data_IF_613459917398
#
_entry.id   IF_613459917398
#
_cell.length_a   1.000
_cell.length_b   1.000
_cell.length_c   1.000
_cell.angle_alpha   90.00
_cell.angle_beta   90.00
_cell.angle_gamma   90.00
#
_symmetry.space_group_name_H-M   'P 1'
#
loop_
_entity.id
_entity.type
_entity.pdbx_description
1 polymer ?
#
# COMPACT_ATOMS: atom_id res chain seq x y z
N UNK A 1 -2.15 -26.53 17.45
CA UNK A 1 -2.25 -25.43 17.09
C UNK A 1 -3.02 -25.31 16.22
N UNK A 2 -3.94 -24.78 16.24
CA UNK A 2 -5.12 -25.16 15.01
C UNK A 2 -4.87 -23.21 14.32
N UNK A 3 -4.48 -23.59 12.95
CA UNK A 3 -4.28 -22.59 11.94
C UNK A 3 -5.95 -21.78 11.18
N UNK A 4 -6.61 -21.00 12.49
CA UNK A 4 -7.41 -20.62 12.01
C UNK A 4 -7.29 -19.37 10.50
N UNK A 5 -7.91 -19.26 9.64
CA UNK A 5 -7.20 -18.97 8.75
C UNK A 5 -8.46 -17.44 8.53
N UNK A 6 -8.64 -16.18 9.21
CA UNK A 6 -9.10 -15.53 9.03
C UNK A 6 -9.57 -15.08 8.04
N UNK A 7 -10.83 -14.93 8.01
CA UNK A 7 -11.82 -14.21 6.49
C UNK A 7 -11.71 -12.87 6.92
N UNK A 8 -11.48 -11.61 6.38
CA UNK A 8 -11.66 -10.37 5.96
C UNK A 8 -13.11 -10.19 4.87
N UNK A 9 -14.32 -10.10 5.68
CA UNK A 9 -15.59 -9.95 4.64
C UNK A 9 -16.07 -8.63 4.64
N UNK A 10 -15.18 -7.73 3.52
CA UNK A 10 -15.33 -6.72 3.37
C UNK A 10 -16.07 -6.56 2.34
N UNK A 11 -17.45 -5.66 2.10
CA UNK A 11 -18.29 -5.79 0.27
C UNK A 11 -16.70 -5.73 -0.26
N UNK A 12 -15.72 -4.87 0.24
CA UNK A 12 -14.69 -4.18 -0.74
C UNK A 12 -13.60 -5.52 -1.29
N UNK A 13 -13.46 -6.34 -0.34
CA UNK A 13 -12.58 -7.25 -0.56
C UNK A 13 -13.31 -8.31 -1.38
N UNK A 14 -14.56 -8.39 -1.76
CA UNK A 14 -15.48 -8.97 -2.89
C UNK A 14 -15.54 -8.23 -4.12
N UNK A 15 -15.09 -7.23 -4.14
CA UNK A 15 -15.80 -5.92 -5.45
C UNK A 15 -14.62 -5.08 -5.94
N UNK A 16 -13.40 -5.43 -4.86
CA UNK A 16 -12.29 -4.09 -5.11
C UNK A 16 -11.12 -5.50 -4.81
N UNK A 17 -10.21 -5.61 -6.03
CA UNK A 17 -8.94 -6.16 -5.75
C UNK A 17 -8.13 -5.24 -4.40
N UNK A 18 -7.53 -5.88 -3.48
CA UNK A 18 -6.20 -5.23 -2.66
C UNK A 18 -5.22 -6.25 -2.42
N UNK A 19 -4.18 -6.24 -2.96
CA UNK A 19 -2.93 -6.87 -3.23
C UNK A 19 -1.90 -6.00 -2.50
N UNK A 20 -2.28 -5.69 -1.10
CA UNK A 20 -1.22 -5.47 0.14
C UNK A 20 -2.10 -5.15 1.12
N UNK A 21 -1.60 -6.20 1.84
CA UNK A 21 -1.84 -5.47 3.62
C UNK A 21 -0.59 -5.37 4.50
N UNK A 22 -0.35 -4.22 5.17
CA UNK A 22 0.27 -3.97 6.27
C UNK A 22 -0.18 -3.76 8.04
N UNK A 23 0.84 -4.27 8.69
CA UNK A 23 0.34 -4.02 10.20
C UNK A 23 1.08 -3.20 10.67
N UNK A 24 0.13 -1.75 11.36
CA UNK A 24 1.08 -0.81 12.54
C UNK A 24 1.74 -1.02 13.13
N UNK A 25 2.69 -1.30 13.30
CA UNK A 25 4.03 -2.01 14.42
C UNK A 25 3.04 -0.64 15.92
N UNK A 26 2.62 0.30 15.79
CA UNK A 26 2.54 1.25 16.27
C UNK A 26 0.80 0.78 17.21
N UNK A 27 0.00 0.40 16.18
CA UNK A 27 -1.31 0.32 16.86
C UNK A 27 -2.05 -0.83 16.88
N UNK A 28 -3.02 -1.28 16.83
CA UNK A 28 -3.48 -2.40 16.92
C UNK A 28 -4.28 -3.12 15.44
N UNK A 29 -3.97 -1.99 14.52
CA UNK A 29 -4.81 -1.64 12.88
C UNK A 29 -3.78 -2.72 12.48
N UNK A 30 -4.13 -3.34 10.93
CA UNK A 30 -4.03 -3.53 10.10
C UNK A 30 -4.52 -2.70 8.60
N UNK A 31 -3.61 -2.52 7.86
CA UNK A 31 -4.32 -1.24 6.50
C UNK A 31 -4.04 -2.06 5.67
N UNK A 32 -4.95 -1.76 4.29
CA UNK A 32 -5.24 -2.35 2.66
C UNK A 32 -5.41 -0.85 1.92
N UNK A 33 -4.49 -1.11 0.60
CA UNK A 33 -5.43 -0.09 -0.45
C UNK A 33 -5.87 -0.96 -1.54
N UNK A 34 -7.57 -0.70 -1.51
CA UNK A 34 -7.96 -1.22 -3.02
C UNK A 34 -7.21 -0.73 -4.51
N UNK A 35 -7.04 -1.70 -5.21
CA UNK A 35 -6.74 -1.36 -6.62
C UNK A 35 -7.73 -0.42 -7.00
N UNK A 36 -7.91 0.30 -8.11
CA UNK A 36 -8.75 1.34 -8.96
C UNK A 36 -9.01 0.32 -10.05
N UNK A 37 -10.45 0.01 -10.45
CA UNK A 37 -10.70 -0.58 -11.68
C UNK A 37 -12.24 0.31 -12.19
N UNK A 38 -12.51 -0.28 -13.18
CA UNK A 38 -13.73 0.40 -14.11
C UNK A 38 -14.57 0.83 -13.59
N UNK A 39 -15.30 0.25 -12.33
CA UNK A 39 -16.47 0.56 -11.78
C UNK A 39 -15.79 1.67 -10.84
N UNK A 40 -15.19 0.87 -9.81
CA UNK A 40 -14.23 1.77 -8.47
C UNK A 40 -12.86 2.41 -8.83
N UNK A 41 -12.92 3.68 -9.42
CA UNK A 41 -11.43 4.01 -9.64
C UNK A 41 -11.11 5.04 -8.55
N UNK A 42 -11.52 4.98 -7.18
CA UNK A 42 -11.11 5.80 -6.08
C UNK A 42 -10.00 4.48 -5.35
N UNK A 43 -8.95 5.38 -4.84
CA UNK A 43 -8.06 4.54 -4.29
C UNK A 43 -8.79 4.82 -2.76
N UNK A 44 -8.99 3.46 -1.72
CA UNK A 44 -9.56 3.50 -0.22
C UNK A 44 -8.42 2.76 0.47
N UNK A 45 -8.19 3.45 1.54
CA UNK A 45 -7.94 2.90 2.94
C UNK A 45 -8.93 2.37 3.65
N UNK A 46 -8.77 1.18 3.56
CA UNK A 46 -9.44 0.15 4.50
C UNK A 46 -8.45 -0.29 5.99
N UNK A 47 -9.12 0.16 6.94
CA UNK A 47 -8.94 -0.31 8.03
C UNK A 47 -9.16 -1.07 9.13
N UNK A 48 -8.48 -2.40 9.94
CA UNK A 48 -9.06 -3.54 10.53
C UNK A 48 -8.39 -3.35 11.67
N UNK A 49 -8.96 -3.76 12.63
CA UNK A 49 -8.54 -4.34 13.84
C UNK A 49 -7.60 -5.52 13.22
N UNK A 50 -6.59 -6.20 14.68
CA UNK A 50 -6.21 -7.19 14.45
C UNK A 50 -6.45 -7.71 15.44
N UNK A 51 -7.06 -7.60 16.39
CA UNK A 51 -7.09 -8.41 17.37
C UNK A 51 -8.71 -9.61 17.03
N UNK A 52 -9.93 -8.95 16.36
CA UNK A 52 -11.10 -9.27 16.20
C UNK A 52 -11.32 -9.34 14.49
N UNK A 53 -10.59 -8.79 13.87
CA UNK A 53 -10.42 -9.22 11.94
C UNK A 53 -11.67 -8.35 11.37
N UNK A 54 -12.23 -6.98 12.29
CA UNK A 54 -13.62 -6.49 11.82
C UNK A 54 -13.00 -4.67 11.06
N UNK A 55 -13.60 -4.78 10.15
CA UNK A 55 -13.70 -3.56 9.75
C UNK A 55 -14.13 -2.66 10.68
N UNK A 56 -13.02 -1.58 10.33
CA UNK A 56 -12.72 -0.62 11.57
C UNK A 56 -13.11 0.93 10.60
N UNK A 57 -12.67 1.12 9.62
CA UNK A 57 -13.15 1.91 8.44
C UNK A 57 -13.06 1.96 7.11
N UNK A 58 -13.04 2.62 6.25
CA UNK A 58 -13.03 3.03 4.62
C UNK A 58 -12.93 4.47 4.42
N UNK A 59 -11.87 4.73 3.87
CA UNK A 59 -11.60 6.09 3.91
C UNK A 59 -11.17 6.61 2.41
N UNK A 60 -11.95 7.60 1.56
CA UNK A 60 -10.98 7.39 0.35
C UNK A 60 -9.82 8.44 -0.08
N UNK A 61 -8.40 7.99 -0.39
CA UNK A 61 -7.54 8.57 -0.10
C UNK A 61 -7.16 9.78 -1.14
N UNK A 62 -7.20 10.83 -0.74
CA UNK A 62 -6.87 12.06 -1.35
C UNK A 62 -5.88 12.56 -1.32
N UNK A 63 -5.28 13.35 -2.52
CA UNK A 63 -3.58 14.13 -2.78
C UNK A 63 -3.75 15.30 -2.28
N UNK A 64 -2.57 15.43 -1.29
CA UNK A 64 -2.03 16.24 -0.01
C UNK A 64 -1.29 17.28 -1.13
N UNK A 65 -0.70 16.91 -2.56
CA UNK A 65 0.26 17.38 -3.73
C UNK A 65 -0.53 17.45 -4.88
N UNK A 66 -0.08 18.57 -5.53
CA UNK A 66 -0.29 18.51 -6.99
C UNK A 66 0.85 17.30 -7.64
N UNK A 67 -0.30 16.29 -7.80
CA UNK A 67 0.85 15.06 -9.16
C UNK A 67 0.70 15.71 -10.55
N UNK A 68 2.12 15.04 -10.89
CA UNK A 68 2.97 15.42 -12.30
C UNK A 68 1.68 15.64 -13.19
N UNK A 69 1.76 16.59 -13.90
CA UNK A 69 0.66 17.04 -15.22
C UNK A 69 0.24 15.46 -15.79
N UNK A 70 -1.19 15.51 -16.00
CA UNK A 70 -2.44 14.26 -16.26
C UNK A 70 -1.99 13.06 -15.37
N UNK A 71 -1.71 12.83 -14.01
CA UNK A 71 -1.74 12.06 -13.77
C UNK A 71 -3.28 12.18 -12.44
N UNK A 72 -4.27 11.29 -12.41
CA UNK A 72 -4.58 10.86 -10.91
C UNK A 72 -4.78 10.48 -10.00
N UNK A 73 -5.41 10.21 -8.91
CA UNK A 73 -4.91 9.02 -7.61
C UNK A 73 -5.60 7.79 -8.26
N UNK A 74 -6.80 8.24 -9.16
CA UNK A 74 -7.49 7.05 -9.69
C UNK A 74 -6.25 6.23 -10.77
N UNK A 75 -5.62 6.76 -11.10
CA UNK A 75 -4.36 5.63 -12.13
C UNK A 75 -2.98 4.86 -11.37
N UNK A 76 -3.21 5.17 -9.82
CA UNK A 76 -1.99 4.35 -9.28
C UNK A 76 -2.67 2.81 -8.70
N UNK A 77 -1.64 2.04 -9.20
CA UNK A 77 -2.13 0.72 -9.33
C UNK A 77 -1.29 -0.09 -8.28
N UNK A 78 -1.84 0.26 -6.84
CA UNK A 78 -1.08 -0.28 -6.38
C UNK A 78 -0.50 -1.78 -5.90
N UNK A 79 0.70 -2.07 -5.87
CA UNK A 79 0.61 -3.66 -5.46
C UNK A 79 1.81 -3.97 -4.42
N UNK A 80 2.23 -3.41 -3.78
CA UNK A 80 2.90 -3.41 -2.76
C UNK A 80 2.82 -2.35 -1.56
N UNK A 81 2.98 -2.97 -0.50
CA UNK A 81 3.50 -1.30 0.38
C UNK A 81 3.58 -2.06 1.95
N UNK A 82 3.98 -1.04 2.74
CA UNK A 82 3.98 -1.22 4.12
C UNK A 82 3.88 -0.14 4.85
N UNK A 83 3.73 -0.31 6.53
CA UNK A 83 3.75 0.66 7.23
C UNK A 83 4.55 1.08 8.47
N UNK A 84 5.23 2.29 8.31
CA UNK A 84 6.29 3.09 9.09
C UNK A 84 5.41 4.16 9.57
N UNK A 85 5.97 4.93 11.01
CA UNK A 85 5.86 6.04 11.14
C UNK A 85 4.66 6.74 10.90
N UNK A 86 3.29 6.05 10.80
CA UNK A 86 1.72 6.16 11.16
C UNK A 86 1.61 6.71 9.42
N UNK A 87 2.61 6.17 8.61
CA UNK A 87 1.83 6.13 7.16
C UNK A 87 2.41 4.93 6.37
N UNK A 88 1.31 5.24 5.09
CA UNK A 88 1.71 3.34 4.48
C UNK A 88 2.54 4.18 3.46
N UNK A 89 3.58 3.21 3.09
CA UNK A 89 4.57 3.75 1.88
C UNK A 89 3.87 2.62 0.55
N UNK A 90 3.08 3.31 -0.27
CA UNK A 90 2.25 2.10 -0.82
C UNK A 90 3.17 2.24 -2.41
N UNK A 91 3.29 1.33 -3.05
CA UNK A 91 3.91 1.37 -4.49
C UNK A 91 3.40 0.70 -5.31
N UNK A 92 3.28 1.62 -6.20
CA UNK A 92 2.63 1.40 -7.64
C UNK A 92 2.74 1.09 -8.82
N UNK A 93 2.62 0.32 -9.06
CA UNK A 93 3.38 0.39 -10.65
C UNK A 93 3.24 0.87 -11.70
N UNK A 94 1.98 1.44 -11.57
CA UNK A 94 1.69 2.16 -12.91
C UNK A 94 2.16 3.48 -12.56
N UNK A 95 3.09 4.21 -13.49
CA UNK A 95 4.59 5.59 -12.91
C UNK A 95 5.60 5.35 -11.85
N UNK A 96 5.54 3.89 -11.67
CA UNK A 96 6.74 3.31 -10.79
C UNK A 96 6.88 4.23 -9.85
N UNK A 97 5.82 4.38 -9.39
CA UNK A 97 5.79 5.58 -7.76
C UNK A 97 5.75 4.87 -6.22
N UNK A 98 6.48 5.08 -5.68
CA UNK A 98 6.14 4.92 -4.27
C UNK A 98 5.37 6.30 -3.68
N UNK A 99 4.23 6.01 -2.90
CA UNK A 99 2.99 6.85 -2.89
C UNK A 99 2.97 6.81 -0.73
N UNK A 100 3.59 7.96 -0.55
CA UNK A 100 3.49 8.26 1.36
C UNK A 100 2.17 8.83 1.21
N UNK A 101 1.27 7.53 1.69
CA UNK A 101 0.03 8.04 2.67
C UNK A 101 0.13 8.23 4.09
N UNK A 102 -0.67 9.55 4.47
CA UNK A 102 -0.64 9.40 6.30
C UNK A 102 -1.77 8.74 6.23
N UNK A 103 -1.96 7.82 7.28
CA UNK A 103 -2.84 6.72 7.51
C UNK A 103 -3.98 7.54 8.41
N UNK A 104 -3.98 9.15 9.13
CA UNK A 104 -4.46 9.10 10.30
C UNK A 104 -5.82 10.17 9.12
N UNK A 105 -5.09 10.76 8.07
CA UNK A 105 -6.03 12.04 7.22
C UNK A 105 -6.17 11.21 5.87
N UNK A 106 -5.86 10.04 5.55
CA UNK A 106 -5.98 9.33 4.36
C UNK A 106 -5.50 9.91 3.10
N UNK A 107 -4.31 10.96 2.92
CA UNK A 107 -4.07 11.83 2.22
C UNK A 107 -2.47 10.85 1.95
N UNK A 108 -2.39 11.42 0.67
CA UNK A 108 -0.62 11.51 -0.01
C UNK A 108 -0.37 12.64 0.43
N UNK A 109 1.15 12.15 1.23
CA UNK A 109 1.55 13.48 1.61
C UNK A 109 2.85 13.78 0.91
N UNK A 110 3.09 12.24 0.19
CA UNK A 110 4.21 12.74 -0.68
C UNK A 110 4.79 11.16 -2.00
N UNK A 111 5.26 11.68 -3.23
CA UNK A 111 5.68 11.00 -3.69
C UNK A 111 6.67 10.83 -4.54
N UNK A 112 7.35 9.42 -4.72
CA UNK A 112 8.96 9.01 -4.84
C UNK A 112 8.73 8.59 -6.73
N UNK A 113 9.28 8.38 -7.17
CA UNK A 113 9.69 8.15 -8.09
C UNK A 113 10.85 6.72 -7.86
N UNK A 114 10.43 5.58 -8.38
CA UNK A 114 11.46 4.57 -8.09
C UNK A 114 12.01 4.00 -8.89
N UNK A 115 13.69 3.32 -8.68
CA UNK A 115 14.19 2.88 -9.61
C UNK A 115 13.57 1.76 -10.43
N UNK A 116 14.08 1.45 -11.69
CA UNK A 116 13.03 0.46 -12.89
C UNK A 116 14.22 -0.78 -12.16
N UNK A 117 13.47 -1.41 -11.85
CA UNK A 117 14.17 -2.80 -11.15
C UNK A 117 13.23 -3.67 -11.16
N UNK A 118 12.01 -3.46 -12.14
CA UNK A 118 11.28 -4.49 -12.38
C UNK A 118 9.78 -4.64 -11.36
N UNK A 119 8.85 -5.58 -11.48
CA UNK A 119 7.83 -5.63 -10.69
C UNK A 119 7.73 -5.84 -9.45
N UNK A 120 7.11 -5.17 -9.14
CA UNK A 120 7.56 -5.31 -7.17
C UNK A 120 6.24 -5.80 -6.91
N UNK A 121 6.16 -6.76 -6.27
CA UNK A 121 5.16 -7.44 -5.84
C UNK A 121 4.88 -7.62 -4.06
N UNK A 122 5.86 -7.09 -3.52
CA UNK A 122 5.35 -7.25 -1.79
C UNK A 122 7.04 -6.53 -1.93
N UNK A 123 6.59 -6.22 -0.50
CA UNK A 123 7.86 -4.67 0.47
C UNK A 123 7.46 -4.83 1.61
N UNK A 124 8.49 -5.05 2.32
CA UNK A 124 8.98 -5.09 3.93
C UNK A 124 9.74 -3.39 4.09
N UNK A 125 9.35 -3.03 5.39
CA UNK A 125 10.25 -1.43 5.89
C UNK A 125 10.89 -2.69 7.19
N UNK A 126 11.66 -2.40 6.86
CA UNK A 126 13.12 -2.52 8.20
C UNK A 126 14.38 -1.49 8.48
N UNK A 127 13.81 -0.45 9.77
CA UNK A 127 14.49 0.59 9.44
C UNK A 127 14.94 1.34 8.36
N UNK A 128 15.82 2.34 8.49
CA UNK A 128 16.19 2.81 6.92
C UNK A 128 16.19 2.14 5.51
N UNK A 129 15.65 1.22 5.49
CA UNK A 129 15.72 0.35 4.74
C UNK A 129 14.33 -0.41 4.10
N UNK A 130 13.72 -0.44 2.73
CA UNK A 130 12.87 -1.10 1.85
C UNK A 130 13.19 -2.53 1.27
N UNK A 131 12.85 -3.63 1.80
CA UNK A 131 13.31 -4.79 0.55
C UNK A 131 11.85 -4.99 -0.10
N UNK A 132 12.34 -5.39 -1.26
CA UNK A 132 11.03 -5.34 -2.20
C UNK A 132 11.57 -6.66 -3.03
N UNK A 133 10.46 -7.21 -3.09
CA UNK A 133 10.19 -8.60 -3.97
C UNK A 133 10.32 -7.98 -5.64
N UNK A 134 10.86 -8.04 -6.24
CA UNK A 134 11.00 -7.49 -7.62
C UNK A 134 11.07 -9.05 -8.60
N UNK A 135 9.89 -8.49 -9.50
CA UNK A 135 9.98 -9.53 -11.12
C UNK A 135 10.71 -8.90 -12.11
N UNK A 136 11.62 -9.67 -12.34
CA UNK A 136 12.41 -9.55 -13.66
C UNK A 136 13.03 -10.30 -14.57
N UNK A 137 13.10 -10.30 -15.82
CA UNK A 137 13.35 -11.01 -16.96
C UNK A 137 12.89 -12.86 -16.23
N UNK A 138 11.66 -13.17 -16.02
CA UNK A 138 11.12 -14.08 -15.76
C UNK A 138 11.99 -14.73 -13.71
N UNK A 139 12.85 -13.87 -13.20
CA UNK A 139 13.34 -13.91 -11.87
C UNK A 139 12.49 -13.10 -11.00
N UNK A 140 12.73 -14.00 -10.02
CA UNK A 140 11.93 -13.22 -8.80
C UNK A 140 13.29 -12.99 -7.56
N UNK A 141 13.81 -11.39 -7.29
CA UNK A 141 14.66 -11.29 -6.06
C UNK A 141 14.49 -10.38 -5.16
N UNK A 142 14.86 -10.54 -4.03
CA UNK A 142 14.69 -8.79 -2.97
C UNK A 142 16.02 -8.57 -3.50
N UNK A 143 14.80 -7.04 -3.29
CA UNK A 143 16.22 -6.02 -3.66
C UNK A 143 16.11 -5.09 -2.25
N UNK A 144 17.27 -4.58 -1.89
CA UNK A 144 17.07 -3.55 -0.97
C UNK A 144 17.13 -2.37 -1.57
N UNK A 145 16.02 -0.61 -0.95
CA UNK A 145 16.20 0.29 -1.75
C UNK A 145 15.94 0.93 -0.06
N UNK A 146 16.43 2.54 -0.43
CA UNK A 146 16.36 3.52 0.55
C UNK A 146 14.82 3.89 0.92
N UNK A 147 14.41 3.35 2.73
CA UNK A 147 13.59 4.07 2.90
C UNK A 147 13.36 5.59 2.82
N UNK A 148 12.41 6.14 2.30
CA UNK A 148 12.11 7.71 1.93
C UNK A 148 11.83 8.69 3.68
N UNK A 149 11.36 7.53 4.15
CA UNK A 149 11.03 8.02 5.85
C UNK A 149 11.88 7.99 6.86
N UNK A 150 13.30 7.67 6.38
CA UNK A 150 14.53 7.33 7.13
C UNK A 150 14.94 7.57 8.59
N UNK A 151 14.13 6.13 9.00
CA UNK A 151 13.82 6.06 10.86
C UNK A 151 14.73 4.92 10.85
#
# INVERSE_FOLDING_TARGET
MEFYRPALLTIRAKKQYVLTLAKDPQSTYMYMITVPNERAKNLILIKVDSKDKMLSGETIVTSGLALKDKRDLKDYYVTAGDVAGGKFLAYSKNYNTLLVIDLAEAKVVDAYAMQQIGDISGMAIKGGSIYALAHKDGKVNVVELNNPLGE
#
